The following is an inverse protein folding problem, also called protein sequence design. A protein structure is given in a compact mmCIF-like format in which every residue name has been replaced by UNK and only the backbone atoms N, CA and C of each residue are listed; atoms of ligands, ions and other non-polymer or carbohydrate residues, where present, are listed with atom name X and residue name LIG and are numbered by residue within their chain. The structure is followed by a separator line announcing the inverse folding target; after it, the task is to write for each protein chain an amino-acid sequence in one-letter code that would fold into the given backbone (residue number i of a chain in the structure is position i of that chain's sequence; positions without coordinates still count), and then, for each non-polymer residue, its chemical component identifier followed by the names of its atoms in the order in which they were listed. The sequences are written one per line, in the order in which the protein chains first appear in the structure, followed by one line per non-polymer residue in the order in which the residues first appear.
data_IF_389577104923
#
_entry.id   IF_389577104923
#
_cell.length_a   1.000
_cell.length_b   1.000
_cell.length_c   1.000
_cell.angle_alpha   90.00
_cell.angle_beta   90.00
_cell.angle_gamma   90.00
#
_symmetry.space_group_name_H-M   'P 1'
#
loop_
_entity.id
_entity.type
_entity.pdbx_description
1 polymer ?
#
# COMPACT_ATOMS: atom_id res chain seq x y z
N UNK A 1 -9.27 24.20 -12.44
CA UNK A 1 -10.49 23.52 -11.55
C UNK A 1 -9.84 21.74 -12.39
N UNK A 2 -10.73 21.87 -13.57
CA UNK A 2 -10.52 21.19 -14.16
C UNK A 2 -8.92 20.27 -14.47
N UNK A 3 -8.11 21.41 -14.91
CA UNK A 3 -6.53 20.79 -15.40
C UNK A 3 -6.15 20.31 -14.08
N UNK A 4 -6.15 20.71 -12.48
CA UNK A 4 -5.89 20.86 -11.13
C UNK A 4 -6.15 19.07 -11.11
N UNK A 5 -7.65 18.59 -11.30
CA UNK A 5 -8.09 17.12 -11.58
C UNK A 5 -6.90 16.50 -12.03
N UNK A 6 -6.78 16.46 -13.36
CA UNK A 6 -6.36 16.13 -14.58
C UNK A 6 -4.59 15.54 -13.83
N UNK A 7 -4.27 16.38 -13.54
CA UNK A 7 -2.86 16.33 -13.00
C UNK A 7 -2.33 15.52 -11.70
N UNK A 8 -3.46 15.34 -10.81
CA UNK A 8 -4.15 14.99 -9.75
C UNK A 8 -4.01 13.43 -10.34
N UNK A 9 -4.65 13.68 -11.08
CA UNK A 9 -5.04 11.72 -11.49
C UNK A 9 -4.01 10.94 -12.20
N UNK A 10 -3.16 11.95 -12.79
CA UNK A 10 -1.96 11.43 -13.53
C UNK A 10 -0.82 10.90 -13.07
N UNK A 11 -0.71 11.39 -11.42
CA UNK A 11 0.20 11.60 -10.46
C UNK A 11 -0.18 10.21 -9.55
N UNK A 12 -1.34 10.21 -9.78
CA UNK A 12 -2.35 8.93 -8.92
C UNK A 12 -1.70 7.34 -9.65
N UNK A 13 -2.34 7.33 -11.14
CA UNK A 13 -2.09 6.64 -11.44
C UNK A 13 -0.56 6.24 -11.98
N UNK A 14 0.33 7.28 -11.98
CA UNK A 14 1.82 6.93 -12.04
C UNK A 14 2.42 6.16 -10.88
N UNK A 15 2.00 6.61 -9.77
CA UNK A 15 2.54 5.82 -8.88
C UNK A 15 1.87 4.42 -8.10
N UNK A 16 0.61 4.42 -8.53
CA UNK A 16 -0.07 2.83 -8.73
C UNK A 16 0.75 2.02 -9.29
N UNK A 17 1.07 2.64 -10.76
CA UNK A 17 1.77 1.80 -11.63
C UNK A 17 3.44 1.27 -11.24
N UNK A 18 3.98 2.09 -10.24
CA UNK A 18 5.00 1.81 -9.67
C UNK A 18 4.78 0.59 -8.68
N UNK A 19 3.40 0.22 -7.81
CA UNK A 19 3.43 -0.32 -6.90
C UNK A 19 2.93 -1.44 -7.68
N UNK A 20 2.26 -1.93 -9.01
CA UNK A 20 2.25 -3.21 -9.51
C UNK A 20 3.74 -3.80 -9.85
N UNK A 21 4.30 -2.65 -10.75
CA UNK A 21 6.17 -3.27 -11.03
C UNK A 21 6.33 -3.83 -9.64
N UNK A 22 6.08 -2.89 -8.60
CA UNK A 22 6.90 -4.36 -7.30
C UNK A 22 6.32 -4.94 -7.07
N UNK A 23 5.22 -5.35 -7.37
CA UNK A 23 3.75 -6.80 -7.04
C UNK A 23 4.66 -7.96 -8.46
N UNK A 24 4.52 -7.22 -9.85
CA UNK A 24 5.12 -7.89 -10.60
C UNK A 24 6.50 -8.67 -10.30
N UNK A 25 7.63 -7.95 -9.75
CA UNK A 25 9.31 -8.05 -9.04
C UNK A 25 8.86 -9.34 -7.93
N UNK A 26 7.93 -9.20 -7.59
CA UNK A 26 7.34 -10.08 -6.18
C UNK A 26 7.04 -11.66 -6.61
N UNK A 27 5.80 -11.22 -7.41
CA UNK A 27 6.03 -12.80 -8.31
C UNK A 27 6.85 -13.38 -8.67
N UNK A 28 7.67 -12.94 -9.36
CA UNK A 28 9.19 -13.52 -9.99
C UNK A 28 9.53 -14.06 -9.00
N UNK A 29 10.05 -13.51 -8.21
CA UNK A 29 10.53 -14.24 -7.26
C UNK A 29 9.67 -15.10 -6.14
N UNK A 30 8.68 -15.57 -6.30
CA UNK A 30 8.04 -16.90 -5.63
C UNK A 30 7.10 -16.18 -4.68
N UNK A 31 7.07 -15.02 -4.35
CA UNK A 31 6.47 -14.26 -3.43
C UNK A 31 5.04 -13.73 -3.57
N UNK A 32 3.71 -13.61 -2.89
CA UNK A 32 2.84 -12.98 -3.45
C UNK A 32 3.00 -11.46 -3.79
N UNK A 33 1.87 -11.75 -5.09
CA UNK A 33 2.29 -10.33 -6.22
C UNK A 33 1.72 -8.87 -5.16
N UNK A 34 2.21 -8.67 -4.31
CA UNK A 34 1.81 -7.40 -3.62
C UNK A 34 2.87 -6.57 -3.54
N UNK A 35 2.49 -5.48 -3.96
CA UNK A 35 3.14 -4.39 -4.72
C UNK A 35 3.00 -3.21 -3.41
N UNK A 36 4.06 -2.35 -3.40
CA UNK A 36 3.70 -0.60 -2.27
C UNK A 36 4.47 0.44 -2.77
N UNK A 37 3.96 1.14 -2.54
CA UNK A 37 4.67 2.92 -2.87
C UNK A 37 4.64 3.46 -1.82
N UNK A 38 5.06 4.47 -0.99
CA UNK A 38 5.39 5.42 -0.17
C UNK A 38 5.86 6.66 -0.70
N UNK A 39 4.27 7.99 -1.28
CA UNK A 39 4.84 9.39 -1.69
C UNK A 39 4.96 10.05 -0.62
N UNK A 40 5.77 11.49 -0.51
CA UNK A 40 5.86 12.37 0.44
C UNK A 40 6.54 13.34 -0.29
N UNK A 41 5.96 14.57 -0.39
CA UNK A 41 6.01 15.98 -1.32
C UNK A 41 5.82 15.53 -2.99
N UNK A 42 5.54 14.59 -3.72
CA UNK A 42 5.28 14.10 -5.05
C UNK A 42 6.56 13.13 -5.15
N UNK A 43 7.32 12.79 -4.17
CA UNK A 43 8.34 11.82 -4.55
C UNK A 43 8.64 10.51 -3.57
N UNK A 44 8.85 9.43 -4.52
CA UNK A 44 8.95 8.07 -4.08
C UNK A 44 10.02 8.53 -2.65
N UNK A 45 9.89 7.77 -1.62
CA UNK A 45 10.50 7.29 -0.50
C UNK A 45 10.69 6.40 0.16
N UNK A 46 10.16 5.09 -0.36
CA UNK A 46 9.91 3.98 -0.25
C UNK A 46 9.21 3.07 -1.16
N UNK A 47 9.78 1.52 -1.74
CA UNK A 47 8.64 1.16 -2.40
C UNK A 47 9.40 -0.72 -2.71
N UNK A 48 8.52 -1.57 -2.11
CA UNK A 48 8.44 -3.14 -1.99
C UNK A 48 7.60 -3.60 -2.43
N UNK A 49 7.86 -4.98 -2.94
CA UNK A 49 6.82 -5.84 -2.67
C UNK A 49 6.76 -6.71 -1.62
N UNK A 50 6.12 -7.57 -1.07
CA UNK A 50 6.25 -9.12 -0.70
C UNK A 50 7.32 -9.49 -0.51
N UNK A 51 7.85 -9.92 0.51
CA UNK A 51 9.36 -10.79 0.99
C UNK A 51 9.38 -11.53 1.79
N UNK A 52 7.80 -12.07 2.69
CA UNK A 52 7.73 -13.42 3.29
C UNK A 52 8.43 -13.98 2.97
N UNK A 53 8.49 -14.84 1.51
CA UNK A 53 9.11 -16.43 1.53
C UNK A 53 10.86 -15.90 1.42
N UNK A 54 11.22 -15.06 0.82
CA UNK A 54 12.87 -14.26 1.27
C UNK A 54 13.13 -14.28 2.41
N UNK A 55 12.52 -13.72 3.22
CA UNK A 55 12.84 -13.70 5.02
C UNK A 55 12.29 -14.72 5.54
N UNK A 56 11.47 -15.77 5.26
CA UNK A 56 10.99 -16.54 5.83
C UNK A 56 10.40 -15.75 7.21
N UNK A 57 9.57 -14.94 6.71
CA UNK A 57 8.69 -14.13 8.30
C UNK A 57 7.65 -13.88 7.47
N UNK A 58 5.96 -14.35 8.23
CA UNK A 58 4.97 -13.64 7.34
C UNK A 58 4.47 -12.57 7.89
N UNK A 59 5.11 -11.62 8.57
CA UNK A 59 5.25 -10.14 8.59
C UNK A 59 5.44 -9.42 7.70
N UNK A 60 6.31 -10.23 6.89
CA UNK A 60 7.21 -9.14 5.49
C UNK A 60 5.92 -8.76 4.41
N UNK A 61 4.88 -8.48 4.77
CA UNK A 61 4.33 -7.55 3.49
C UNK A 61 4.24 -6.44 3.10
N UNK A 62 4.35 -6.16 1.70
CA UNK A 62 4.79 -5.02 1.18
C UNK A 62 5.19 -3.82 1.90
N UNK A 63 3.56 -2.88 2.44
CA UNK A 63 3.40 -2.21 3.32
C UNK A 63 3.63 -1.93 4.48
N UNK A 64 3.94 -3.14 5.18
CA UNK A 64 5.00 -3.60 6.60
C UNK A 64 6.20 -2.85 6.18
N UNK A 65 7.04 -3.14 5.01
CA UNK A 65 8.28 -3.16 4.39
C UNK A 65 8.62 -1.28 4.29
N UNK A 66 7.36 -1.16 3.37
CA UNK A 66 7.50 0.38 2.97
C UNK A 66 7.19 1.11 3.87
N UNK A 67 6.34 0.85 4.86
CA UNK A 67 6.22 1.30 6.29
C UNK A 67 7.48 1.92 7.23
N UNK A 68 8.02 0.75 7.18
CA UNK A 68 9.43 0.75 7.89
C UNK A 68 10.95 1.65 7.21
N UNK A 69 10.55 1.22 5.97
CA UNK A 69 10.93 2.12 4.69
C UNK A 69 11.03 3.70 5.20
N UNK A 70 9.89 4.20 4.96
CA UNK A 70 9.53 5.66 5.04
C UNK A 70 9.87 5.98 6.37
N UNK A 71 9.66 5.28 7.49
CA UNK A 71 10.36 5.92 8.86
C UNK A 71 11.59 6.16 9.09
N UNK A 72 12.47 5.14 8.41
CA UNK A 72 13.93 5.54 8.35
C UNK A 72 14.28 6.65 7.86
N UNK A 73 13.89 6.74 6.46
CA UNK A 73 14.59 7.87 5.62
C UNK A 73 14.09 9.23 6.19
N UNK A 74 12.93 8.97 7.03
CA UNK A 74 12.40 10.65 7.66
C UNK A 74 13.31 10.66 8.57
N UNK A 75 13.57 9.95 9.41
CA UNK A 75 14.36 10.13 10.70
C UNK A 75 15.88 10.47 10.17
N UNK A 76 16.42 9.80 9.09
CA UNK A 76 18.08 10.20 8.72
C UNK A 76 18.01 11.63 8.78
N UNK A 77 16.48 12.37 8.18
CA UNK A 77 16.58 14.13 7.75
C UNK A 77 15.92 14.63 9.11
N UNK A 78 15.82 14.01 10.14
CA UNK A 78 15.18 14.67 11.68
C UNK A 78 13.72 14.70 11.64
N UNK A 79 12.97 14.04 10.71
CA UNK A 79 11.29 14.08 10.61
C UNK A 79 11.12 12.77 11.04
N UNK A 80 9.47 12.88 11.66
CA UNK A 80 8.99 11.30 11.96
C UNK A 80 7.59 11.74 11.01
N UNK A 81 7.22 10.00 10.95
CA UNK A 81 6.54 9.66 10.04
C UNK A 81 4.84 10.34 10.44
N UNK A 82 4.54 10.32 11.57
CA UNK A 82 3.69 10.67 12.74
C UNK A 82 3.31 11.56 12.00
N UNK A 83 4.05 12.82 11.76
CA UNK A 83 3.92 14.42 11.91
C UNK A 83 4.15 14.59 10.08
N UNK A 84 4.17 13.71 9.24
CA UNK A 84 4.59 14.16 7.79
C UNK A 84 2.92 13.89 7.48
N UNK A 85 2.62 14.62 6.07
CA UNK A 85 1.72 13.97 4.94
C UNK A 85 2.01 12.78 3.89
N UNK A 86 2.00 11.82 4.10
CA UNK A 86 2.26 10.73 2.97
C UNK A 86 1.57 9.71 2.81
N UNK A 87 1.49 9.52 1.02
CA UNK A 87 0.21 8.88 0.56
C UNK A 87 1.10 7.68 0.04
N UNK A 88 0.01 6.33 0.42
CA UNK A 88 0.47 4.96 0.24
C UNK A 88 -0.02 4.28 -0.91
N UNK A 89 0.11 3.68 -1.99
CA UNK A 89 -0.37 3.09 -2.71
C UNK A 89 0.35 1.92 -2.76
N UNK A 90 -0.98 0.88 -2.88
CA UNK A 90 -0.75 -0.45 -2.46
C UNK A 90 -1.46 -1.67 -3.24
N UNK A 91 -1.52 -2.18 -4.26
CA UNK A 91 -2.18 -3.26 -5.39
C UNK A 91 -2.68 -4.05 -4.81
N UNK A 92 -2.88 -4.04 -3.51
CA UNK A 92 -4.30 -5.01 -2.96
C UNK A 92 -5.24 -4.01 -1.00
N UNK A 93 -5.64 -4.28 -1.38
CA UNK A 93 -6.42 -3.93 0.09
C UNK A 93 -6.08 -4.80 1.29
N UNK A 94 -5.46 -3.25 2.06
CA UNK A 94 -4.72 -3.77 2.89
C UNK A 94 -5.17 -5.21 4.22
N UNK A 95 -4.85 -5.84 4.96
CA UNK A 95 -5.17 -6.81 5.73
C UNK A 95 -5.32 -6.03 7.01
N UNK A 96 -5.71 -6.70 7.82
CA UNK A 96 -6.17 -5.94 9.42
C UNK A 96 -4.56 -5.41 9.78
N UNK A 97 -3.78 -6.59 10.03
CA UNK A 97 -2.05 -6.44 10.58
C UNK A 97 -1.41 -4.90 9.45
N UNK A 98 -1.70 -4.61 8.40
CA UNK A 98 -0.98 -3.55 7.95
C UNK A 98 -2.32 -2.09 7.56
N UNK A 99 -3.49 -2.45 7.99
CA UNK A 99 -4.40 -1.49 8.29
C UNK A 99 -4.02 -0.99 9.43
N UNK A 100 -3.91 -1.24 11.04
CA UNK A 100 -3.36 -1.41 11.66
C UNK A 100 -2.12 -0.44 11.52
N UNK A 101 -1.23 -0.85 10.84
CA UNK A 101 -0.02 -0.21 10.66
C UNK A 101 0.11 1.22 10.53
N UNK A 102 -0.78 1.34 8.97
CA UNK A 102 -1.02 2.02 8.43
C UNK A 102 -1.96 3.69 9.38
N UNK A 103 -2.46 3.27 10.04
CA UNK A 103 -3.21 4.10 11.33
C UNK A 103 -2.01 4.65 12.09
N UNK A 104 -1.07 3.84 12.74
CA UNK A 104 0.01 4.11 13.44
C UNK A 104 1.06 5.07 13.12
N UNK A 105 1.23 4.92 11.89
CA UNK A 105 2.19 5.85 11.12
C UNK A 105 1.37 6.85 10.72
N UNK A 106 0.37 7.49 10.99
CA UNK A 106 -0.87 8.55 10.85
C UNK A 106 -0.79 8.78 9.03
N UNK A 107 -0.78 7.50 8.37
CA UNK A 107 -0.86 8.09 6.34
C UNK A 107 -1.90 9.08 6.64
N UNK A 108 -1.71 9.94 5.43
CA UNK A 108 -2.63 10.77 4.96
C UNK A 108 -3.62 10.31 3.97
N UNK A 109 -3.04 9.54 3.21
CA UNK A 109 -3.80 9.19 2.24
C UNK A 109 -3.58 7.51 1.53
N UNK A 110 -4.44 7.05 1.40
CA UNK A 110 -4.44 5.12 1.13
C UNK A 110 -5.02 4.89 -0.10
N UNK A 111 -4.49 4.38 -1.17
CA UNK A 111 -4.80 4.37 -2.52
C UNK A 111 -4.67 2.64 -2.98
N UNK A 112 -5.56 2.39 -2.96
CA UNK A 112 -5.52 0.36 -3.26
C UNK A 112 -6.22 0.45 -4.47
N UNK A 113 -5.40 -1.15 -5.06
CA UNK A 113 -6.03 -1.43 -6.42
C UNK A 113 -7.51 -1.79 -6.45
N UNK A 114 -7.21 -3.35 -5.87
CA UNK A 114 -7.97 -4.38 -6.09
C UNK A 114 -8.59 -4.69 -4.50
N UNK A 115 -10.11 -5.27 -4.39
CA UNK A 115 -10.47 -5.08 -3.24
C UNK A 115 -10.12 -6.44 -2.61
N UNK A 116 -9.50 -7.26 -1.43
CA UNK A 116 -9.22 -8.77 -0.74
C UNK A 116 -10.86 -8.76 0.08
N UNK A 117 -11.99 -9.37 -0.79
CA UNK A 117 -12.96 -10.11 -0.16
C UNK A 117 -12.25 -11.44 1.13
N UNK A 118 -11.29 -11.74 1.24
CA UNK A 118 -10.96 -13.14 1.79
C UNK A 118 -9.96 -12.40 3.23
N UNK A 119 -9.26 -11.51 2.77
CA UNK A 119 -8.04 -11.61 3.92
C UNK A 119 -7.69 -9.73 3.81
N UNK A 120 -8.94 -9.25 3.44
CA UNK A 120 -8.84 -7.59 3.72
C UNK A 120 -9.16 -7.02 4.86
N UNK A 121 -8.64 -6.00 5.59
CA UNK A 121 -8.89 -5.46 6.61
C UNK A 121 -9.61 -3.84 6.37
N UNK A 122 -9.83 -3.10 5.76
CA UNK A 122 -10.36 -2.53 5.70
C UNK A 122 -12.03 -2.37 4.89
N UNK A 123 -12.17 -2.25 3.60
CA UNK A 123 -13.67 -2.52 3.26
C UNK A 123 -14.57 -3.71 3.89
N UNK A 124 -13.65 -4.91 4.25
CA UNK A 124 -13.81 -5.94 4.40
C UNK A 124 -13.06 -6.49 5.38
N UNK A 125 -13.92 -7.77 6.50
CA UNK A 125 -12.61 -8.11 7.22
C UNK A 125 -13.00 -7.62 8.41
N UNK A 126 -11.91 -7.21 9.41
CA UNK A 126 -12.05 -6.67 10.51
C UNK A 126 -12.59 -5.38 10.32
N UNK A 127 -12.23 -4.19 9.30
CA UNK A 127 -12.81 -3.16 8.50
C UNK A 127 -11.78 -1.75 10.40
N UNK A 128 -10.79 -2.11 10.02
CA UNK A 128 -10.09 -1.29 11.59
C UNK A 128 -10.09 -0.28 11.44
N UNK A 129 -10.19 0.92 10.37
CA UNK A 129 -10.54 2.42 10.16
C UNK A 129 -12.07 2.29 11.46
N UNK A 130 -13.21 1.58 10.91
CA UNK A 130 -14.19 1.63 12.02
C UNK A 130 -14.48 1.52 13.05
N UNK A 131 -12.94 0.92 13.98
CA UNK A 131 -12.94 0.73 15.56
C UNK A 131 -12.92 1.96 16.10
N UNK A 132 -13.46 1.87 17.31
CA UNK A 132 -13.15 2.97 18.35
C UNK A 132 -11.83 2.83 18.56
N UNK A 133 -11.23 2.50 18.72
CA UNK A 133 -9.13 1.89 18.92
C UNK A 133 -8.85 2.73 18.15
N UNK A 134 -8.99 2.83 16.40
CA UNK A 134 -8.43 3.11 15.60
C UNK A 134 -8.58 4.69 15.86
N UNK A 135 -7.12 5.48 16.27
CA UNK A 135 -6.88 6.83 16.27
C UNK A 135 -6.77 7.62 15.37
N UNK A 136 -6.27 7.16 14.27
CA UNK A 136 -6.02 7.76 12.47
C UNK A 136 -6.53 6.66 11.80
N UNK A 137 -7.34 7.77 10.87
CA UNK A 137 -8.34 7.29 9.69
C UNK A 137 -7.58 7.98 8.41
N UNK A 138 -6.84 7.01 7.43
CA UNK A 138 -6.49 7.92 6.37
C UNK A 138 -8.13 8.36 5.70
N UNK A 139 -7.47 9.07 4.35
CA UNK A 139 -8.47 9.30 3.28
C UNK A 139 -8.21 7.92 2.63
N UNK A 140 -9.35 7.33 2.14
CA UNK A 140 -9.54 5.94 1.51
C UNK A 140 -9.80 5.87 0.13
N UNK A 141 -8.75 5.56 -0.93
CA UNK A 141 -9.21 5.54 -2.32
C UNK A 141 -8.96 4.13 -3.07
N UNK A 142 -10.30 3.44 -3.61
CA UNK A 142 -10.30 1.79 -3.61
C UNK A 142 -10.27 1.91 -5.37
N UNK A 143 -9.66 1.21 -5.92
CA UNK A 143 -10.42 0.37 -7.23
C UNK A 143 -9.32 1.56 -8.51
N UNK A 144 -8.26 1.65 -8.04
CA UNK A 144 -6.89 2.56 -8.54
C UNK A 144 -6.30 1.68 -9.65
N UNK A 145 -6.61 1.91 -10.81
CA UNK A 145 -5.74 0.43 -11.74
C UNK A 145 -6.51 -0.79 -11.36
N UNK A 146 -7.76 -0.89 -10.88
CA UNK A 146 -8.19 -1.95 -10.84
C UNK A 146 -8.08 -3.46 -11.22
N UNK A 147 -8.44 -3.09 -12.65
CA UNK A 147 -8.02 -3.94 -13.61
C UNK A 147 -6.41 -5.31 -14.16
N UNK A 148 -5.21 -3.72 -13.47
CA UNK A 148 -4.42 -4.47 -13.66
C UNK A 148 -3.77 -5.08 -12.50
N UNK A 149 -4.38 -4.47 -11.20
CA UNK A 149 -3.98 -5.20 -9.87
C UNK A 149 -5.07 -6.67 -9.68
N UNK A 150 -6.27 -6.64 -9.88
CA UNK A 150 -7.25 -7.82 -10.21
C UNK A 150 -6.19 -9.30 -10.34
N UNK A 151 -5.69 -8.59 -11.91
CA UNK A 151 -4.79 -9.59 -12.91
C UNK A 151 -3.85 -10.35 -12.07
N UNK A 152 -3.15 -9.33 -11.25
CA UNK A 152 -2.29 -10.03 -10.68
C UNK A 152 -2.16 -11.27 -9.90
N UNK A 153 -3.45 -11.00 -9.08
CA UNK A 153 -4.36 -12.50 -7.84
C UNK A 153 -4.96 -13.69 -8.92
N UNK A 154 -5.73 -13.27 -10.36
CA UNK A 154 -6.42 -14.38 -10.95
C UNK A 154 -5.31 -15.51 -11.54
N UNK A 155 -4.28 -14.81 -11.90
CA UNK A 155 -3.06 -15.78 -12.31
C UNK A 155 -2.29 -16.21 -11.05
N UNK A 156 -1.92 -16.09 -9.47
CA UNK A 156 -2.18 -17.03 -8.75
C UNK A 156 -2.62 -18.01 -7.70
N UNK A 157 -3.90 -17.12 -7.97
CA UNK A 157 -4.96 -18.27 -7.66
C UNK A 157 -5.37 -19.84 -8.44
N UNK A 158 -5.02 -19.99 -9.73
CA UNK A 158 -4.83 -20.69 -10.37
C UNK A 158 -3.79 -21.51 -10.45
N UNK A 159 -3.08 -21.47 -9.41
CA UNK A 159 -1.82 -21.87 -8.77
C UNK A 159 -1.71 -22.88 -7.79
N UNK A 160 -2.90 -22.48 -7.12
CA UNK A 160 -2.99 -23.35 -5.56
C UNK A 160 -4.45 -24.09 -5.77
#
# INVERSE_FOLDING_TARGET
MLFYIIMENKYIKKFMLLAIEEAKKASKNGEVPVGAVIVYKNNVIARSGNLMVKHSNPLMHAEMIVLKKATEALSEIGLSIRYEKLDLYVTLEPCAMCAQAISLCRIENLYYGADDPKGGGIKHGSKVFDHSTCHHKPNVFSGIEKEQSCLLYTSDAADE
#
